data_IF_140544944508
#
_entry.id   IF_140544944508
#
_cell.length_a   1.000
_cell.length_b   1.000
_cell.length_c   1.000
_cell.angle_alpha   90.00
_cell.angle_beta   90.00
_cell.angle_gamma   90.00
#
_symmetry.space_group_name_H-M   'P 1'
#
loop_
_entity.id
_entity.type
_entity.pdbx_description
1 polymer ?
#
# COMPACT_ATOMS: atom_id res chain seq x y z
N UNK A 1 -9.39 -11.02 7.22
CA UNK A 1 -8.62 -10.29 6.56
C UNK A 1 -7.70 -11.10 5.31
N UNK A 2 -8.18 -10.12 3.95
CA UNK A 2 -7.76 -10.62 2.93
C UNK A 2 -6.54 -10.86 2.08
N UNK A 3 -5.86 -9.75 3.12
CA UNK A 3 -4.02 -9.75 2.74
C UNK A 3 -3.39 -9.20 3.93
N UNK A 4 -2.97 -10.12 4.58
CA UNK A 4 -1.92 -9.80 5.36
C UNK A 4 -0.61 -8.59 5.23
N UNK A 5 -0.20 -7.24 5.78
CA UNK A 5 0.71 -6.64 5.29
C UNK A 5 2.32 -7.62 6.01
N UNK A 6 2.88 -8.28 4.85
CA UNK A 6 4.63 -8.58 5.88
C UNK A 6 5.56 -7.79 5.67
N UNK A 7 5.87 -6.27 4.58
CA UNK A 7 6.58 -5.28 4.85
C UNK A 7 5.52 -4.19 4.46
N UNK A 8 6.57 -3.11 4.97
CA UNK A 8 6.38 -1.48 4.89
C UNK A 8 7.69 -1.15 5.01
N UNK A 9 7.54 -0.52 3.55
CA UNK A 9 8.80 -0.01 2.71
C UNK A 9 8.33 1.70 2.82
N UNK A 10 8.76 2.74 2.84
CA UNK A 10 8.17 3.79 2.40
C UNK A 10 9.75 5.04 2.45
N UNK A 11 9.98 6.38 1.88
CA UNK A 11 10.33 7.20 1.41
C UNK A 11 9.84 8.46 2.08
N UNK A 12 10.34 9.21 2.82
CA UNK A 12 10.72 10.58 3.40
C UNK A 12 11.00 11.04 2.43
N UNK A 13 9.97 12.17 1.92
CA UNK A 13 10.43 13.39 0.97
C UNK A 13 9.25 14.84 1.84
N UNK A 14 10.75 15.47 1.48
CA UNK A 14 10.72 17.51 1.80
C UNK A 14 9.52 18.14 0.88
N UNK A 15 9.24 19.39 0.86
CA UNK A 15 8.31 20.04 0.13
C UNK A 15 9.13 20.23 -1.21
N UNK A 16 10.36 20.43 -1.52
CA UNK A 16 10.98 20.05 -2.95
C UNK A 16 11.11 18.71 -3.52
N UNK A 17 10.50 17.96 -2.74
CA UNK A 17 10.26 16.23 -3.59
C UNK A 17 11.52 15.89 -3.42
N UNK A 18 12.71 15.90 -2.47
CA UNK A 18 13.68 15.28 -2.22
C UNK A 18 13.86 14.39 -1.11
N UNK A 19 14.52 13.35 -1.78
CA UNK A 19 14.20 11.84 -0.60
C UNK A 19 14.75 12.78 1.02
N UNK A 20 14.40 12.59 2.42
CA UNK A 20 15.29 13.00 3.20
C UNK A 20 15.64 11.44 4.32
N UNK A 21 14.39 10.66 4.31
CA UNK A 21 14.40 9.88 5.23
C UNK A 21 14.29 8.26 4.52
N UNK A 22 14.07 7.10 5.18
CA UNK A 22 14.23 5.43 4.76
C UNK A 22 13.14 5.04 5.69
N UNK A 23 11.82 4.55 5.36
CA UNK A 23 11.22 3.32 6.38
C UNK A 23 11.38 2.12 5.54
N UNK A 24 11.72 0.95 6.89
CA UNK A 24 11.45 -0.78 6.24
C UNK A 24 11.33 -1.24 7.21
N UNK A 25 10.37 -2.12 7.41
CA UNK A 25 9.98 -2.96 8.43
C UNK A 25 9.94 -4.30 7.38
N UNK A 26 10.23 -5.41 7.85
CA UNK A 26 9.50 -6.80 8.04
C UNK A 26 8.76 -6.94 9.25
N UNK A 27 6.85 -7.68 8.85
CA UNK A 27 6.26 -7.88 9.39
C UNK A 27 6.18 -9.50 9.35
N UNK A 28 6.21 -10.09 11.08
CA UNK A 28 5.70 -11.11 11.15
C UNK A 28 4.21 -11.57 10.97
N UNK A 29 3.97 -12.45 9.64
CA UNK A 29 2.38 -12.98 9.61
C UNK A 29 1.98 -12.94 10.79
N UNK A 30 0.94 -12.98 11.04
CA UNK A 30 0.18 -13.76 12.33
C UNK A 30 -1.38 -14.92 11.93
N UNK A 31 -1.73 -14.49 10.74
CA UNK A 31 -2.87 -14.73 10.49
C UNK A 31 -2.76 -15.60 9.32
N UNK A 32 -1.92 -15.92 8.45
CA UNK A 32 -1.56 -17.02 7.54
C UNK A 32 -0.08 -17.21 8.13
N UNK A 33 0.20 -18.58 7.86
CA UNK A 33 1.21 -19.38 8.42
C UNK A 33 2.15 -19.55 7.34
N UNK A 34 1.92 -19.40 5.85
CA UNK A 34 2.24 -19.86 4.79
C UNK A 34 2.23 -18.42 3.92
N UNK A 35 3.30 -18.20 3.00
CA UNK A 35 2.91 -17.26 1.61
C UNK A 35 3.22 -18.24 0.63
N UNK A 36 2.31 -18.09 -0.43
CA UNK A 36 1.76 -18.73 -1.79
C UNK A 36 2.89 -18.56 -2.77
N UNK A 37 3.17 -19.58 -3.20
CA UNK A 37 4.06 -19.86 -4.09
C UNK A 37 4.59 -19.16 -5.45
N UNK A 38 2.97 -18.06 -5.95
CA UNK A 38 3.44 -17.17 -6.63
C UNK A 38 3.45 -15.52 -5.84
N UNK A 39 3.15 -15.73 -4.88
CA UNK A 39 4.14 -14.55 -4.35
C UNK A 39 5.36 -14.38 -3.85
N UNK A 40 5.80 -15.76 -3.38
CA UNK A 40 7.26 -15.93 -2.71
C UNK A 40 8.06 -15.61 -4.23
N UNK A 41 7.63 -15.90 -5.47
CA UNK A 41 8.51 -15.77 -7.06
C UNK A 41 8.33 -14.19 -7.17
N UNK A 42 7.68 -13.54 -6.61
CA UNK A 42 7.57 -11.94 -7.16
C UNK A 42 8.21 -11.44 -5.86
N UNK A 43 7.74 -11.55 -4.86
CA UNK A 43 8.54 -10.41 -3.85
C UNK A 43 10.01 -10.96 -2.68
N UNK A 44 10.58 -12.31 -3.31
CA UNK A 44 11.57 -12.50 -3.13
C UNK A 44 12.25 -12.87 -2.03
N UNK A 45 10.88 -13.16 -0.49
CA UNK A 45 11.11 -13.33 0.64
C UNK A 45 10.69 -14.70 1.13
N UNK A 46 11.22 -15.32 1.78
CA UNK A 46 10.95 -16.34 2.30
C UNK A 46 10.05 -16.44 3.52
N UNK A 47 8.96 -17.30 3.94
CA UNK A 47 8.39 -17.42 5.38
C UNK A 47 8.87 -17.02 6.31
N UNK A 48 10.82 -17.43 6.10
CA UNK A 48 11.45 -17.49 7.35
C UNK A 48 12.34 -16.36 7.53
N UNK A 49 12.30 -15.86 6.80
CA UNK A 49 12.54 -14.45 6.66
C UNK A 49 11.88 -13.30 7.67
N UNK A 50 10.50 -13.80 7.44
CA UNK A 50 9.74 -12.61 8.19
C UNK A 50 9.18 -13.11 9.78
N UNK A 51 9.74 -14.70 10.03
CA UNK A 51 9.87 -14.96 11.30
C UNK A 51 10.24 -14.02 12.60
N UNK A 52 11.42 -13.40 11.81
CA UNK A 52 11.94 -12.52 12.84
C UNK A 52 11.44 -11.19 13.01
N UNK A 53 10.76 -10.87 11.83
CA UNK A 53 9.66 -9.42 11.43
C UNK A 53 9.15 -8.89 13.10
N UNK A 54 8.85 -7.84 12.80
CA UNK A 54 8.01 -7.59 14.27
C UNK A 54 6.03 -7.52 13.85
N UNK A 55 5.54 -7.82 14.94
CA UNK A 55 4.15 -7.60 14.97
C UNK A 55 3.81 -6.10 13.97
N UNK A 56 2.41 -6.62 13.25
CA UNK A 56 1.76 -5.87 12.63
C UNK A 56 1.67 -4.35 13.38
N UNK A 57 1.42 -4.78 14.28
CA UNK A 57 1.05 -3.61 15.56
C UNK A 57 2.21 -2.68 16.36
N UNK A 58 3.23 -3.12 16.28
CA UNK A 58 4.81 -2.47 16.71
C UNK A 58 5.26 -1.84 15.26
N UNK A 59 5.16 -2.42 14.04
CA UNK A 59 5.69 -1.78 12.95
C UNK A 59 4.72 -1.16 12.62
N UNK A 60 3.59 -0.80 12.54
CA UNK A 60 2.65 0.18 11.92
C UNK A 60 2.53 1.89 12.85
N UNK A 61 2.84 1.35 13.88
CA UNK A 61 3.14 2.65 15.36
C UNK A 61 4.85 3.34 15.08
N UNK A 62 5.77 2.56 15.30
CA UNK A 62 6.92 2.86 14.75
C UNK A 62 6.46 4.00 12.94
N UNK A 63 6.17 3.06 11.85
CA UNK A 63 5.69 3.70 10.79
C UNK A 63 5.03 4.89 10.97
N UNK A 64 4.05 5.47 11.61
CA UNK A 64 3.43 6.41 12.03
C UNK A 64 3.46 7.27 12.59
N UNK A 65 4.40 7.22 13.83
CA UNK A 65 5.83 7.89 14.31
C UNK A 65 6.96 8.94 13.62
N UNK A 66 6.91 7.53 13.00
CA UNK A 66 8.26 8.12 11.87
C UNK A 66 7.55 9.16 10.24
N UNK A 67 6.24 8.62 10.43
CA UNK A 67 5.66 9.65 9.45
C UNK A 67 5.54 11.16 9.62
N UNK A 68 5.41 11.43 11.27
CA UNK A 68 4.45 12.04 12.23
C UNK A 68 3.68 13.14 12.22
N UNK A 69 3.08 14.06 12.25
CA UNK A 69 2.04 14.58 12.71
C UNK A 69 1.38 15.13 11.08
N UNK A 70 2.25 15.72 10.60
CA UNK A 70 1.83 16.06 9.02
C UNK A 70 2.18 15.59 7.39
N UNK A 71 1.54 14.46 6.94
CA UNK A 71 2.11 14.00 6.41
C UNK A 71 0.51 13.12 5.27
N UNK A 72 1.11 13.03 3.96
CA UNK A 72 0.50 12.91 2.92
C UNK A 72 1.14 11.64 2.37
N UNK A 73 0.13 10.52 2.01
CA UNK A 73 0.81 9.12 1.17
C UNK A 73 1.17 9.61 -0.40
N UNK A 74 1.81 8.93 -1.10
CA UNK A 74 2.11 9.04 -2.50
C UNK A 74 2.01 7.60 -2.45
N UNK A 75 1.53 6.85 -3.36
CA UNK A 75 1.65 5.55 -4.18
C UNK A 75 1.46 5.43 -5.64
N UNK A 76 1.88 4.03 -5.42
CA UNK A 76 2.02 3.35 -7.09
C UNK A 76 0.55 2.80 -7.20
N UNK A 77 -0.36 3.40 -7.55
CA UNK A 77 -2.18 2.95 -6.93
C UNK A 77 -2.74 3.39 -5.74
N UNK A 78 -4.11 3.05 -5.46
CA UNK A 78 -4.57 3.09 -4.23
C UNK A 78 -4.13 1.78 -3.06
N UNK A 79 -4.03 0.60 -3.59
CA UNK A 79 -3.76 -0.46 -3.35
C UNK A 79 -3.08 -0.30 -1.58
N UNK A 80 -2.11 0.28 -1.40
CA UNK A 80 -0.99 0.24 -0.63
C UNK A 80 -1.54 1.02 0.82
N UNK A 81 -2.36 1.89 0.36
CA UNK A 81 -3.26 2.74 1.47
C UNK A 81 -4.59 2.05 2.08
N UNK A 82 -5.33 1.31 1.09
CA UNK A 82 -6.74 0.81 1.61
C UNK A 82 -5.88 -0.99 2.09
N UNK A 83 -4.58 -1.32 1.52
CA UNK A 83 -4.42 -2.46 2.46
C UNK A 83 -4.14 -2.32 4.40
N UNK A 84 -3.08 -1.16 4.02
CA UNK A 84 -2.96 -0.35 5.53
C UNK A 84 -4.01 -0.14 6.11
N UNK A 85 -5.12 0.23 5.82
CA UNK A 85 -6.55 0.69 6.76
C UNK A 85 -7.01 -0.54 7.09
N UNK A 86 -7.16 -1.11 6.14
CA UNK A 86 -7.58 -2.96 6.31
C UNK A 86 -7.20 -3.86 7.48
N UNK A 87 -5.66 -3.62 7.14
CA UNK A 87 -4.88 -4.04 8.08
C UNK A 87 -4.88 -3.88 9.72
N UNK A 88 -4.98 -2.30 9.72
CA UNK A 88 -4.99 -1.58 10.72
C UNK A 88 -6.43 -1.48 11.29
N UNK A 89 -7.58 -2.21 10.81
CA UNK A 89 -8.92 -1.96 11.54
C UNK A 89 -9.05 -3.45 11.82
N UNK A 90 -8.31 -4.57 11.12
CA UNK A 90 -8.35 -6.13 12.10
C UNK A 90 -8.16 -6.04 13.07
N UNK A 91 -6.51 -5.39 13.21
CA UNK A 91 -6.34 -5.07 14.68
C UNK A 91 -6.58 -4.08 15.43
N UNK A 92 -7.21 -3.42 15.17
CA UNK A 92 -8.16 -2.33 16.14
C UNK A 92 -6.99 -1.20 16.50
N UNK A 93 -6.50 -0.91 15.44
CA UNK A 93 -5.41 0.31 15.13
C UNK A 93 -6.01 1.63 14.72
N UNK A 94 -6.81 1.66 14.32
CA UNK A 94 -7.26 2.83 13.31
C UNK A 94 -7.38 3.87 13.86
N UNK A 95 -7.30 4.02 15.84
CA UNK A 95 -7.36 5.36 16.17
C UNK A 95 -5.61 5.79 16.36
N UNK A 96 -5.42 4.82 16.12
CA UNK A 96 -3.37 5.78 15.66
C UNK A 96 -3.22 6.54 14.57
N UNK A 97 -3.85 6.31 13.82
CA UNK A 97 -4.40 7.84 12.59
C UNK A 97 -4.85 9.37 12.95
N UNK A 98 -4.12 9.91 12.91
CA UNK A 98 -4.66 11.52 13.29
C UNK A 98 -5.90 11.86 12.80
N UNK A 99 -6.29 11.32 11.49
CA UNK A 99 -8.12 11.52 11.03
C UNK A 99 -7.53 10.88 9.61
N UNK A 100 -8.83 11.22 8.71
CA UNK A 100 -8.35 11.19 6.95
C UNK A 100 -7.32 11.69 6.46
N UNK A 101 -6.32 10.55 5.93
CA UNK A 101 -5.25 10.99 5.73
C UNK A 101 -5.28 11.15 4.25
N UNK A 102 -4.44 12.20 3.49
CA UNK A 102 -4.69 12.90 2.27
C UNK A 102 -3.64 11.95 1.27
N UNK A 103 -4.07 11.10 0.39
CA UNK A 103 -3.39 10.45 -0.56
C UNK A 103 -3.46 10.68 -1.70
N UNK A 104 -1.60 11.01 -2.56
CA UNK A 104 -1.63 10.75 -3.99
C UNK A 104 -1.83 9.09 -4.88
N UNK A 105 -2.35 9.22 -6.33
CA UNK A 105 -1.74 8.10 -6.54
C UNK A 105 -1.20 8.63 -8.01
N UNK A 106 0.44 8.06 -7.73
CA UNK A 106 1.02 9.03 -8.51
C UNK A 106 1.06 8.07 -9.92
N UNK A 107 0.74 6.85 -9.65
CA UNK A 107 0.21 5.58 -11.16
C UNK A 107 -0.83 6.71 -11.76
N UNK A 108 -1.36 7.00 -11.52
CA UNK A 108 -2.85 7.69 -11.85
C UNK A 108 -2.68 9.35 -12.61
N UNK A 109 -1.86 10.03 -11.74
CA UNK A 109 -1.61 10.93 -12.48
C UNK A 109 -0.36 10.71 -13.29
N UNK A 110 0.58 9.98 -13.39
CA UNK A 110 1.97 9.73 -14.14
C UNK A 110 0.83 9.38 -15.77
N UNK A 111 0.05 8.04 -15.83
CA UNK A 111 -0.86 7.96 -16.97
C UNK A 111 -1.46 9.42 -17.27
N UNK A 112 -1.51 10.51 -16.36
CA UNK A 112 -2.41 12.10 -17.13
C UNK A 112 -1.33 12.46 -17.44
N UNK A 113 0.26 12.48 -17.13
CA UNK A 113 1.30 13.66 -17.78
C UNK A 113 1.90 12.79 -18.76
N UNK A 114 2.36 11.40 -19.38
CA UNK A 114 2.55 10.54 -20.34
C UNK A 114 1.69 9.92 -20.97
N UNK A 115 2.07 10.67 -22.42
CA UNK A 115 0.85 9.82 -23.30
C UNK A 115 1.07 8.84 -23.92
N UNK A 116 2.48 8.27 -23.64
CA UNK A 116 2.10 7.02 -24.40
C UNK A 116 2.18 6.21 -23.65
N UNK A 117 1.63 6.04 -22.04
CA UNK A 117 0.98 5.59 -21.12
C UNK A 117 -0.63 4.95 -21.55
N UNK A 118 -1.23 6.10 -22.14
CA UNK A 118 -2.62 5.42 -22.49
C UNK A 118 -3.43 5.13 -21.45
N UNK A 119 -3.44 5.70 -20.23
CA UNK A 119 -3.84 4.90 -18.71
C UNK A 119 -3.36 4.87 -17.70
N UNK A 120 -3.96 3.98 -17.06
CA UNK A 120 -2.37 3.35 -15.59
C UNK A 120 -1.18 2.38 -16.44
N UNK A 121 -0.28 2.23 -15.92
CA UNK A 121 0.61 1.44 -16.13
C UNK A 121 1.55 1.10 -15.26
N UNK A 122 2.07 -0.59 -14.91
CA UNK A 122 3.17 -0.99 -14.20
C UNK A 122 4.29 0.14 -13.55
N UNK A 123 4.93 0.24 -12.71
CA UNK A 123 5.84 1.38 -11.85
C UNK A 123 7.05 0.93 -12.94
N UNK A 124 7.35 -0.26 -13.44
CA UNK A 124 8.26 -0.71 -14.54
C UNK A 124 8.21 0.00 -15.85
N UNK A 125 7.34 -0.11 -16.53
CA UNK A 125 6.87 0.41 -17.77
C UNK A 125 7.06 2.26 -17.29
N UNK A 126 6.54 2.87 -16.06
CA UNK A 126 7.35 4.43 -15.58
C UNK A 126 8.41 4.52 -15.74
N UNK A 127 9.62 3.59 -15.09
CA UNK A 127 11.11 3.70 -14.59
C UNK A 127 11.58 3.35 -16.65
N UNK A 128 10.92 2.47 -17.11
CA UNK A 128 11.41 2.46 -18.45
C UNK A 128 11.14 3.70 -19.18
N UNK A 129 9.86 4.19 -19.09
CA UNK A 129 9.41 5.72 -20.05
C UNK A 129 10.31 6.68 -19.93
N UNK A 130 11.18 7.16 -18.57
CA UNK A 130 11.95 8.00 -17.73
C UNK A 130 13.14 7.64 -17.96
N UNK A 131 13.20 6.09 -18.29
CA UNK A 131 14.95 6.26 -18.79
C UNK A 131 15.75 6.27 -17.12
N UNK A 132 14.66 5.58 -16.17
CA UNK A 132 15.28 5.97 -15.00
C UNK A 132 16.24 4.35 -15.12
N UNK A 133 17.48 4.48 -14.31
CA UNK A 133 18.47 3.16 -14.19
C UNK A 133 17.87 1.93 -12.76
N UNK A 134 17.52 1.00 -13.50
CA UNK A 134 17.28 -0.19 -12.52
C UNK A 134 18.29 -1.27 -12.06
N UNK A 135 18.50 -0.35 -11.00
CA UNK A 135 19.46 -0.69 -10.44
C UNK A 135 19.36 -2.06 -9.18
N UNK A 136 17.88 -2.09 -8.70
CA UNK A 136 17.41 -2.95 -7.73
C UNK A 136 15.99 -3.54 -7.94
N UNK A 137 15.71 -4.50 -7.62
CA UNK A 137 15.03 -5.88 -7.61
C UNK A 137 13.78 -5.22 -7.50
N UNK A 138 12.57 -5.26 -8.11
CA UNK A 138 10.95 -4.90 -8.41
C UNK A 138 10.61 -5.63 -7.28
N UNK A 139 9.54 -5.18 -6.32
CA UNK A 139 8.31 -6.27 -5.93
C UNK A 139 8.93 -5.85 -3.97
N UNK A 140 10.16 -5.36 -3.77
CA UNK A 140 10.56 -5.19 -2.34
C UNK A 140 10.12 -3.82 -2.40
N UNK A 141 8.99 -3.62 -1.09
CA UNK A 141 8.49 -2.62 -0.88
C UNK A 141 9.14 -1.18 -0.68
N UNK A 142 10.14 -1.22 -0.05
CA UNK A 142 11.54 -0.18 0.40
C UNK A 142 11.51 0.27 -1.39
N UNK A 143 11.93 -0.68 -2.35
CA UNK A 143 12.58 -0.43 -3.80
C UNK A 143 11.47 0.25 -4.44
N UNK A 144 10.11 -0.14 -4.67
CA UNK A 144 9.24 0.27 -5.21
C UNK A 144 8.86 1.89 -4.94
N UNK A 145 8.66 1.82 -3.71
CA UNK A 145 8.78 3.18 -2.41
C UNK A 145 9.98 4.30 -3.12
N UNK A 146 10.83 3.94 -3.53
CA UNK A 146 12.28 4.96 -4.19
C UNK A 146 11.78 5.13 -5.62
N UNK A 147 11.54 3.64 -6.32
CA UNK A 147 11.36 4.52 -7.45
C UNK A 147 9.80 4.79 -7.98
N UNK A 148 9.14 5.18 -7.30
CA UNK A 148 7.85 5.78 -6.96
C UNK A 148 8.12 7.03 -6.60
N UNK A 149 9.37 7.31 -5.67
CA UNK A 149 9.97 8.75 -5.50
C UNK A 149 10.23 9.26 -6.56
N UNK A 150 10.99 8.18 -7.31
CA UNK A 150 11.56 9.14 -9.00
C UNK A 150 11.00 9.39 -9.39
N UNK A 151 9.68 9.05 -10.09
CA UNK A 151 8.63 8.91 -10.74
C UNK A 151 7.79 10.11 -10.35
N UNK A 152 7.59 10.05 -9.10
CA UNK A 152 6.95 11.52 -8.43
C UNK A 152 7.71 13.16 -8.86
N UNK A 153 9.15 12.78 -8.96
CA UNK A 153 9.78 14.32 -9.13
C UNK A 153 9.33 14.36 -10.52
N UNK A 154 9.24 13.37 -11.64
CA UNK A 154 8.52 13.61 -12.95
C UNK A 154 7.32 14.00 -13.29
N UNK A 155 6.53 13.80 -12.72
CA UNK A 155 4.95 14.23 -12.82
C UNK A 155 5.04 16.08 -12.59
N UNK A 156 3.96 16.58 -13.08
CA UNK A 156 3.49 17.80 -13.39
C UNK A 156 2.89 18.10 -11.59
N UNK A 157 3.86 19.28 -11.13
CA UNK A 157 3.10 19.54 -10.19
C UNK A 157 1.73 20.04 -9.56
N UNK A 158 1.37 20.62 -10.76
CA UNK A 158 -0.02 21.21 -10.69
C UNK A 158 -1.30 20.21 -11.20
N UNK A 159 -1.20 19.16 -11.84
CA UNK A 159 -1.81 17.97 -12.22
C UNK A 159 -1.41 16.81 -10.80
N UNK A 160 -0.64 16.72 -10.02
CA UNK A 160 -0.26 16.52 -8.76
C UNK A 160 -1.15 16.51 -7.88
N UNK A 161 -0.82 18.10 -7.22
CA UNK A 161 -2.07 18.16 -6.60
C UNK A 161 -2.94 18.50 -6.46
N UNK A 162 -3.67 18.91 -7.89
CA UNK A 162 -5.11 18.77 -7.90
C UNK A 162 -5.76 17.28 -8.54
N UNK A 163 -5.12 16.31 -8.47
CA UNK A 163 -5.60 14.93 -8.33
C UNK A 163 -5.71 13.94 -7.05
N UNK A 164 -5.56 14.66 -5.99
CA UNK A 164 -5.56 13.99 -4.67
C UNK A 164 -6.68 13.40 -4.29
N UNK A 165 -6.44 12.23 -3.61
CA UNK A 165 -7.62 11.69 -2.83
C UNK A 165 -7.74 11.93 -1.09
N UNK A 166 -9.10 11.59 -0.38
CA UNK A 166 -8.80 11.43 1.02
C UNK A 166 -8.90 10.35 1.96
N UNK A 167 -8.28 9.53 2.39
CA UNK A 167 -8.83 8.48 2.95
C UNK A 167 -10.03 9.31 3.77
N UNK A 168 -11.05 7.79 3.86
CA UNK A 168 -12.13 8.28 4.55
C UNK A 168 -12.10 7.34 5.49
N UNK A 169 -10.77 7.81 6.25
CA UNK A 169 -10.65 6.58 7.35
C UNK A 169 -11.57 7.33 8.51
N UNK A 170 -12.41 7.02 9.06
CA UNK A 170 -12.93 7.28 10.54
C UNK A 170 -12.22 7.12 11.70
N UNK A 171 -11.93 7.89 12.73
CA UNK A 171 -11.41 7.36 14.14
C UNK A 171 -13.12 6.57 14.64
N UNK A 172 -12.93 5.14 15.26
CA UNK A 172 -14.21 4.69 15.47
C UNK A 172 -14.79 5.38 17.05
N UNK A 173 -14.09 6.40 17.15
CA UNK A 173 -14.81 7.36 18.73
C UNK A 173 -15.19 8.54 17.73
N UNK A 174 -15.89 8.41 16.47
CA UNK A 174 -16.93 9.26 15.29
C UNK A 174 -17.25 9.01 14.98
N UNK A 175 -18.81 8.73 15.06
CA UNK A 175 -19.72 7.99 14.81
C UNK A 175 -19.87 7.00 13.65
N UNK A 176 -19.87 5.86 13.34
CA UNK A 176 -20.43 4.65 12.31
C UNK A 176 -21.02 5.67 11.25
N UNK A 177 -21.84 6.40 11.25
CA UNK A 177 -22.78 6.94 10.26
C UNK A 177 -22.34 7.39 8.86
N UNK A 178 -21.37 8.18 8.80
CA UNK A 178 -20.57 8.92 7.73
C UNK A 178 -19.96 7.83 6.60
N UNK A 179 -19.16 6.85 7.41
CA UNK A 179 -18.43 6.10 6.59
C UNK A 179 -18.89 5.20 5.34
N UNK A 180 -19.80 4.52 5.50
CA UNK A 180 -20.54 4.03 4.61
C UNK A 180 -20.70 4.73 2.78
N UNK A 181 -21.02 5.69 3.07
CA UNK A 181 -21.61 6.53 1.83
C UNK A 181 -20.53 6.54 0.93
N UNK A 182 -19.33 6.37 0.83
CA UNK A 182 -18.32 6.84 0.37
C UNK A 182 -17.57 6.03 -0.68
N UNK A 183 -17.65 4.79 -0.55
CA UNK A 183 -17.25 3.23 -0.83
C UNK A 183 -18.52 2.17 -1.06
N UNK A 184 -20.12 2.16 -2.15
CA UNK A 184 -20.58 1.44 -1.75
C UNK A 184 -20.19 -0.14 -2.99
N UNK A 185 -19.27 -0.10 -3.31
CA UNK A 185 -19.09 -1.14 -4.67
C UNK A 185 -17.84 -1.70 -4.26
N UNK A 186 -17.06 -1.33 -2.91
CA UNK A 186 -15.71 -2.09 -2.78
C UNK A 186 -15.80 -2.88 -1.86
N UNK A 187 -16.66 -2.82 -1.06
CA UNK A 187 -17.15 -4.02 -0.22
C UNK A 187 -18.03 -5.11 -0.50
N UNK A 188 -18.71 -4.76 -1.81
CA UNK A 188 -19.23 -6.03 -2.68
C UNK A 188 -18.46 -6.73 -3.79
N UNK A 189 -17.25 -5.83 -3.75
CA UNK A 189 -16.68 -6.65 -5.05
C UNK A 189 -15.09 -7.56 -3.92
N UNK A 190 -14.94 -7.07 -3.20
CA UNK A 190 -14.30 -7.90 -1.75
C UNK A 190 -14.66 -8.96 -1.06
N UNK A 191 -16.07 -9.12 -0.97
CA UNK A 191 -16.68 -9.43 -0.20
C UNK A 191 -17.06 -10.77 -1.16
N UNK A 192 -17.48 -10.87 -2.61
CA UNK A 192 -17.77 -11.76 -3.74
C UNK A 192 -16.39 -12.58 -4.27
N UNK A 193 -15.18 -12.27 -3.75
CA UNK A 193 -13.85 -12.71 -4.60
C UNK A 193 -13.36 -13.73 -2.88
N UNK A 194 -13.60 -12.83 -1.76
CA UNK A 194 -13.17 -13.73 -0.69
C UNK A 194 -14.15 -15.23 -0.68
N UNK A 195 -15.71 -14.85 -0.95
CA UNK A 195 -16.96 -15.98 -0.63
C UNK A 195 -16.35 -17.43 -1.44
N UNK A 196 -15.62 -16.83 -2.87
CA UNK A 196 -15.62 -17.66 -4.06
C UNK A 196 -14.30 -18.54 -3.67
N UNK A 197 -12.86 -17.72 -3.37
CA UNK A 197 -11.56 -18.19 -2.67
C UNK A 197 -11.89 -19.13 -1.10
N UNK A 198 -12.80 -18.81 -0.67
CA UNK A 198 -12.80 -19.57 0.93
C UNK A 198 -13.89 -20.93 0.51
N UNK A 199 -14.34 -20.52 -0.20
CA UNK A 199 -15.23 -22.53 -0.78
C UNK A 199 -14.42 -22.95 -1.60
N UNK A 200 -13.06 -22.89 -2.56
CA UNK A 200 -12.30 -23.40 -3.06
C UNK A 200 -10.81 -23.80 -1.57
N UNK A 201 -10.78 -23.28 -0.91
CA UNK A 201 -9.85 -23.61 -0.18
C UNK A 201 -10.53 -24.69 0.70
N UNK A 202 -11.78 -24.40 1.39
CA UNK A 202 -12.61 -25.82 2.09
C UNK A 202 -12.61 -26.82 1.48
N UNK A 203 -13.07 -26.71 0.11
CA UNK A 203 -13.22 -28.14 -0.66
C UNK A 203 -12.10 -28.50 -0.78
N UNK A 204 -11.06 -28.35 -0.80
CA UNK A 204 -9.50 -28.72 -0.82
C UNK A 204 -9.03 -29.33 0.44
N UNK A 205 -9.36 -28.71 1.75
CA UNK A 205 -9.01 -29.79 2.88
C UNK A 205 -9.97 -30.86 3.09
N UNK A 206 -11.37 -31.17 2.67
CA UNK A 206 -12.15 -32.20 2.74
C UNK A 206 -11.20 -33.22 1.66
N UNK A 207 -10.62 -33.48 0.92
CA UNK A 207 -10.37 -34.15 0.07
C UNK A 207 -8.72 -34.74 -0.04
N UNK A 208 -8.07 -34.50 1.76
CA UNK A 208 -6.62 -35.07 1.53
C UNK A 208 -6.82 -35.98 2.93
#
# INVERSE_FOLDING_TARGET
LPFEIIEIGAVKMNEKREPVDVFQRLIKPQVYNWIHDSIHEVIHVDYKDLADGLPFSEAVREFLDWCGDDFAFFTWGNQDVMELQRNMKYYDLLFLLPGPVKYYDVQKVFGMCCKEAGGRRSLEFAIDQLDIPKEQTFHRALTDARYTAMVLKWVDEKTLFTNYSMDVYQNPKKKKDELFLSYPDHDQYVSREFTDRDKIMRDREVTS
#
